data_IF_983157812892
#
_entry.id   IF_983157812892
#
_cell.length_a   1.000
_cell.length_b   1.000
_cell.length_c   1.000
_cell.angle_alpha   90.00
_cell.angle_beta   90.00
_cell.angle_gamma   90.00
#
_symmetry.space_group_name_H-M   'P 1'
#
loop_
_entity.id
_entity.type
_entity.pdbx_description
1 polymer ?
#
# COMPACT_ATOMS: atom_id res chain seq x y z
N UNK A 1 -12.92 -6.15 -2.36
CA UNK A 1 -12.24 -6.74 -3.48
C UNK A 1 -13.01 -7.92 -4.08
N UNK A 2 -12.42 -8.35 -5.31
CA UNK A 2 -13.03 -9.71 -5.67
C UNK A 2 -12.01 -10.36 -6.06
N UNK A 3 -11.12 -11.35 -5.72
CA UNK A 3 -9.98 -12.14 -6.08
C UNK A 3 -8.70 -11.56 -5.82
N UNK A 4 -7.80 -11.22 -6.45
CA UNK A 4 -6.37 -9.98 -6.61
C UNK A 4 -6.86 -9.04 -6.23
N UNK A 5 -8.06 -8.61 -6.80
CA UNK A 5 -8.32 -7.28 -6.84
C UNK A 5 -8.55 -6.55 -5.34
N UNK A 6 -7.61 -6.17 -4.62
CA UNK A 6 -7.79 -5.63 -3.38
C UNK A 6 -7.60 -3.84 -3.19
N UNK A 7 -8.39 -3.34 -2.81
CA UNK A 7 -8.03 -1.62 -2.42
C UNK A 7 -8.22 -1.84 -0.65
N UNK A 8 -7.18 -1.01 -0.17
CA UNK A 8 -7.31 -0.48 1.59
C UNK A 8 -7.65 0.84 1.48
N UNK A 9 -8.29 0.87 2.07
CA UNK A 9 -8.96 2.29 2.52
C UNK A 9 -8.80 2.58 4.01
N UNK A 10 -7.80 4.32 3.72
CA UNK A 10 -6.92 4.79 4.84
C UNK A 10 -8.22 6.21 4.85
N UNK A 11 -8.14 6.41 6.55
CA UNK A 11 -8.72 7.75 7.01
C UNK A 11 -8.18 9.42 6.73
N UNK A 12 -6.84 9.15 6.23
CA UNK A 12 -5.46 9.80 6.06
C UNK A 12 -5.64 9.67 4.45
N UNK A 13 -5.09 10.39 4.20
CA UNK A 13 -4.48 11.29 2.81
C UNK A 13 -3.44 10.26 2.38
N UNK A 14 -2.83 9.13 1.55
CA UNK A 14 -2.26 7.79 0.98
C UNK A 14 -0.83 8.46 0.35
N UNK A 15 -0.57 9.29 0.02
CA UNK A 15 0.43 10.36 -0.71
C UNK A 15 1.38 9.38 -0.81
N UNK A 16 2.12 10.00 0.87
CA UNK A 16 3.43 9.80 1.36
C UNK A 16 3.59 7.92 1.24
N UNK A 17 2.29 7.21 1.60
CA UNK A 17 2.14 5.54 1.39
C UNK A 17 2.43 5.16 0.21
N UNK A 18 1.90 6.05 -0.99
CA UNK A 18 2.19 5.21 -2.42
C UNK A 18 3.29 5.89 -2.48
N UNK A 19 4.37 6.79 -2.59
CA UNK A 19 5.52 7.14 -3.07
C UNK A 19 6.42 6.01 -1.78
N UNK A 20 5.89 5.60 -0.71
CA UNK A 20 6.82 5.33 -0.35
C UNK A 20 7.13 3.82 -0.64
N UNK A 21 5.98 3.24 -0.84
CA UNK A 21 5.77 2.27 -1.26
C UNK A 21 6.53 1.61 -2.71
N UNK A 22 6.74 2.91 -4.16
CA UNK A 22 7.35 3.09 -5.29
C UNK A 22 8.33 3.00 -4.92
N UNK A 23 9.25 3.68 -3.87
CA UNK A 23 10.67 3.90 -3.55
C UNK A 23 11.23 2.52 -3.44
N UNK A 24 10.09 1.50 -2.54
CA UNK A 24 10.46 0.13 -2.47
C UNK A 24 9.85 -1.00 -3.65
N UNK A 25 10.01 -0.20 -4.58
CA UNK A 25 9.50 -0.67 -5.47
C UNK A 25 8.67 -1.47 -5.65
N UNK A 26 7.22 -1.09 -5.07
CA UNK A 26 6.19 -1.75 -4.99
C UNK A 26 5.32 -0.52 -5.92
N UNK A 27 4.52 -1.36 -7.14
CA UNK A 27 3.57 -0.76 -7.57
C UNK A 27 2.52 -0.54 -7.54
N UNK A 28 1.64 0.55 -6.37
CA UNK A 28 0.38 0.76 -6.39
C UNK A 28 -0.34 1.75 -7.27
N UNK A 29 -1.73 1.36 -6.83
CA UNK A 29 -2.70 2.15 -7.93
C UNK A 29 -3.12 3.02 -6.97
N UNK A 30 -3.38 4.56 -6.89
CA UNK A 30 -4.75 5.08 -6.48
C UNK A 30 -5.99 5.39 -6.70
N UNK A 31 -7.19 5.30 -5.52
CA UNK A 31 -8.18 5.92 -6.41
C UNK A 31 -8.70 6.98 -5.21
N UNK A 32 -8.80 7.74 -5.82
CA UNK A 32 -8.94 9.24 -4.77
C UNK A 32 -7.62 9.51 -4.07
N UNK A 33 -8.33 10.47 -3.08
CA UNK A 33 -6.73 10.68 -1.74
C UNK A 33 -7.22 9.67 -0.72
N UNK A 34 -7.71 8.29 -0.36
CA UNK A 34 -8.27 7.91 0.39
C UNK A 34 -8.16 5.86 0.35
N UNK A 35 -7.76 5.77 -1.45
CA UNK A 35 -8.12 4.05 -1.29
C UNK A 35 -6.79 3.78 -2.01
N UNK A 36 -5.96 2.98 -1.59
CA UNK A 36 -4.54 2.28 -2.46
C UNK A 36 -5.58 1.09 -2.93
N UNK A 37 -5.06 1.13 -4.35
CA UNK A 37 -5.33 -0.29 -4.82
C UNK A 37 -4.15 -0.99 -5.36
N UNK A 38 -4.22 -2.98 -5.32
CA UNK A 38 -3.31 -3.68 -5.44
C UNK A 38 -4.61 -4.37 -6.93
N UNK A 39 -3.33 -5.11 -8.04
CA UNK A 39 -3.81 -5.57 -9.19
C UNK A 39 -2.59 -6.49 -9.59
N UNK A 40 -2.31 -7.02 -8.80
CA UNK A 40 -1.04 -7.73 -9.28
C UNK A 40 -1.50 -9.05 -10.71
N UNK A 41 -0.50 -9.35 -11.17
CA UNK A 41 -1.05 -10.61 -12.31
C UNK A 41 -1.10 -11.77 -11.08
N UNK A 42 -1.82 -12.86 -11.88
CA UNK A 42 -2.16 -14.20 -11.33
C UNK A 42 -1.07 -15.15 -11.04
N UNK A 43 -0.18 -14.93 -11.82
CA UNK A 43 1.34 -15.60 -11.55
C UNK A 43 1.75 -15.17 -10.29
N UNK A 44 1.31 -14.10 -9.74
CA UNK A 44 2.20 -13.59 -8.25
C UNK A 44 2.40 -14.57 -7.39
N UNK A 45 3.82 -14.67 -6.98
CA UNK A 45 3.92 -16.00 -5.16
C UNK A 45 3.67 -15.63 -4.00
N UNK A 46 3.86 -16.49 -3.19
CA UNK A 46 3.67 -15.83 -2.32
C UNK A 46 4.48 -15.14 -1.61
N UNK A 47 5.67 -15.33 -1.95
CA UNK A 47 7.09 -14.71 -1.38
C UNK A 47 6.94 -12.84 -2.02
N UNK A 48 5.97 -12.92 -2.86
CA UNK A 48 5.92 -11.61 -3.51
C UNK A 48 4.78 -10.75 -3.04
N UNK A 49 3.53 -11.52 -2.34
CA UNK A 49 2.85 -11.03 -1.53
C UNK A 49 3.41 -10.43 -0.18
N UNK A 50 4.29 -11.74 0.33
CA UNK A 50 4.92 -11.53 1.89
C UNK A 50 5.26 -9.91 1.83
N UNK A 51 6.42 -9.94 0.46
CA UNK A 51 7.17 -8.98 0.38
C UNK A 51 6.34 -7.36 0.04
N UNK A 52 5.30 -7.08 -0.34
CA UNK A 52 3.89 -6.06 -0.76
C UNK A 52 3.53 -5.95 0.91
N UNK A 53 3.25 -6.70 1.61
CA UNK A 53 2.48 -6.63 2.92
C UNK A 53 3.43 -6.28 3.54
N UNK A 54 4.85 -6.74 3.97
CA UNK A 54 5.86 -6.33 4.54
C UNK A 54 6.26 -4.66 4.83
N UNK A 55 5.92 -4.11 2.90
CA UNK A 55 6.31 -2.70 2.81
C UNK A 55 5.30 -1.74 2.73
N UNK A 56 3.96 -2.25 2.61
CA UNK A 56 2.79 -2.03 2.93
C UNK A 56 2.33 -1.65 4.47
N UNK A 57 3.35 -2.69 5.42
CA UNK A 57 3.12 -2.05 6.99
C UNK A 57 3.88 -1.31 7.51
N UNK A 58 5.17 -1.28 6.45
CA UNK A 58 6.54 -0.17 7.09
C UNK A 58 5.82 1.05 6.44
N UNK A 59 4.94 0.73 5.45
CA UNK A 59 4.77 2.37 5.20
C UNK A 59 3.90 3.02 5.71
N UNK A 60 2.58 2.38 6.29
CA UNK A 60 1.79 2.68 7.48
C UNK A 60 2.01 3.07 8.51
N UNK A 61 3.03 2.35 9.11
CA UNK A 61 3.31 2.56 10.27
C UNK A 61 4.11 3.84 10.42
N UNK A 62 4.98 3.94 9.28
CA UNK A 62 5.82 5.88 9.21
C UNK A 62 5.34 6.88 9.25
N UNK A 63 3.73 6.69 8.01
CA UNK A 63 2.64 8.03 8.31
C UNK A 63 2.01 7.72 9.62
N UNK A 64 1.24 6.96 10.37
CA UNK A 64 0.66 6.73 11.60
C UNK A 64 2.03 7.66 12.86
N UNK A 65 2.89 7.36 12.68
CA UNK A 65 4.38 7.99 13.32
C UNK A 65 4.42 9.60 13.64
N UNK A 66 4.35 9.77 12.11
CA UNK A 66 3.97 11.10 11.79
C UNK A 66 3.12 12.09 12.00
N UNK A 67 1.71 11.20 11.94
CA UNK A 67 0.64 12.16 12.13
C UNK A 67 0.26 11.95 13.73
N UNK A 68 1.19 10.98 14.70
CA UNK A 68 1.24 11.16 16.15
C UNK A 68 2.87 12.64 16.63
N UNK A 69 3.20 12.74 16.08
CA UNK A 69 3.74 13.67 16.43
C UNK A 69 3.58 15.28 15.85
N UNK A 70 2.56 15.37 15.36
CA UNK A 70 1.97 16.75 14.77
C UNK A 70 0.65 16.94 15.31
#
# INVERSE_FOLDING_TARGET
GLGLMLGVEYRFDILDILNGLLERGVIALSSGTRILRFLPPVSITETQIKYVAEKLEECTRLLEEEKVKG
#
